data_IF_948763343556
#
_entry.id   IF_948763343556
#
_cell.length_a   1.000
_cell.length_b   1.000
_cell.length_c   1.000
_cell.angle_alpha   90.00
_cell.angle_beta   90.00
_cell.angle_gamma   90.00
#
_symmetry.space_group_name_H-M   'P 1'
#
loop_
_entity.id
_entity.type
_entity.pdbx_description
1 polymer ?
#
# COMPACT_ATOMS: atom_id res chain seq x y z
N UNK A 1 51.02 16.56 -82.20
CA UNK A 1 50.66 18.23 -82.81
C UNK A 1 49.72 19.27 -82.60
N UNK A 2 50.23 20.10 -81.61
CA UNK A 2 49.64 21.36 -81.74
C UNK A 2 48.47 21.77 -80.50
N UNK A 3 48.72 22.21 -79.14
CA UNK A 3 48.99 23.20 -78.90
C UNK A 3 47.88 24.50 -79.28
N UNK A 4 47.83 24.94 -78.27
CA UNK A 4 47.11 26.33 -77.89
C UNK A 4 45.95 26.39 -76.97
N UNK A 5 46.31 27.09 -75.50
CA UNK A 5 46.13 28.15 -74.92
C UNK A 5 45.46 28.94 -74.43
N UNK A 6 45.00 29.32 -73.43
CA UNK A 6 44.33 30.34 -72.74
C UNK A 6 44.23 31.53 -73.26
N UNK A 7 42.52 32.08 -72.44
CA UNK A 7 42.89 32.60 -71.21
C UNK A 7 41.96 32.83 -70.31
N UNK A 8 42.47 33.51 -69.16
CA UNK A 8 41.65 33.92 -67.93
C UNK A 8 40.40 35.30 -68.14
N UNK A 9 39.26 34.58 -67.72
CA UNK A 9 38.40 36.36 -66.90
C UNK A 9 37.93 36.05 -65.77
N UNK A 10 38.02 37.06 -64.94
CA UNK A 10 38.22 36.65 -63.36
C UNK A 10 36.46 36.97 -63.00
N UNK A 11 36.06 36.74 -62.50
CA UNK A 11 34.27 36.73 -61.67
C UNK A 11 34.41 36.59 -60.51
N UNK A 12 34.17 37.63 -59.68
CA UNK A 12 34.00 37.89 -57.97
C UNK A 12 33.09 37.20 -57.93
N UNK A 13 34.00 37.03 -56.49
CA UNK A 13 33.34 35.41 -55.77
C UNK A 13 31.99 36.32 -54.89
N UNK A 14 30.95 36.18 -54.77
CA UNK A 14 29.99 36.40 -53.26
C UNK A 14 30.15 34.63 -52.53
N UNK A 15 30.72 35.47 -51.46
CA UNK A 15 30.47 34.77 -50.13
C UNK A 15 29.13 34.64 -49.59
N UNK A 16 28.21 33.64 -50.02
CA UNK A 16 27.22 33.18 -49.27
C UNK A 16 27.70 33.01 -47.81
N UNK A 17 27.58 34.06 -46.84
CA UNK A 17 27.50 33.52 -45.29
C UNK A 17 26.38 32.53 -44.94
N UNK A 18 26.47 31.37 -44.67
CA UNK A 18 25.19 30.33 -43.96
C UNK A 18 25.41 30.76 -42.47
N UNK A 19 24.55 31.21 -42.26
CA UNK A 19 24.42 31.23 -40.10
C UNK A 19 23.81 30.16 -40.36
N UNK A 20 24.36 29.07 -39.19
CA UNK A 20 23.39 27.53 -39.15
C UNK A 20 22.74 28.33 -38.11
N UNK A 21 21.71 28.48 -37.42
CA UNK A 21 20.82 29.06 -36.00
C UNK A 21 20.92 28.20 -35.52
N UNK A 22 21.60 27.02 -34.68
CA UNK A 22 21.67 26.10 -33.54
C UNK A 22 20.50 26.81 -32.43
N UNK A 23 19.12 26.48 -32.58
CA UNK A 23 18.59 26.34 -31.95
C UNK A 23 18.26 25.23 -30.66
N UNK A 24 19.28 25.73 -29.89
CA UNK A 24 19.49 24.84 -28.07
C UNK A 24 17.47 24.77 -27.58
N UNK A 25 16.89 23.77 -28.27
CA UNK A 25 15.23 23.58 -27.48
C UNK A 25 16.22 23.13 -25.86
N UNK A 26 15.99 24.01 -25.20
CA UNK A 26 16.18 23.67 -23.89
C UNK A 26 15.05 22.78 -23.28
N UNK A 27 14.52 21.64 -23.00
CA UNK A 27 13.94 20.68 -22.56
C UNK A 27 14.38 21.27 -21.02
N UNK A 28 12.93 22.15 -20.96
CA UNK A 28 12.57 22.14 -19.01
C UNK A 28 12.12 20.60 -18.99
N UNK A 29 12.55 19.57 -18.46
CA UNK A 29 12.15 18.81 -17.52
C UNK A 29 11.63 19.48 -16.74
N UNK A 30 10.16 20.12 -16.81
CA UNK A 30 9.01 19.54 -15.52
C UNK A 30 9.26 18.71 -14.63
N UNK A 31 9.80 18.82 -13.89
CA UNK A 31 9.74 18.12 -12.97
C UNK A 31 8.35 18.24 -11.79
N UNK A 32 7.84 17.54 -12.23
CA UNK A 32 6.54 17.08 -11.51
C UNK A 32 6.16 17.90 -10.09
N UNK A 33 5.68 18.63 -9.69
CA UNK A 33 5.77 19.31 -8.52
C UNK A 33 5.53 18.48 -7.52
N UNK A 34 6.48 18.69 -6.01
CA UNK A 34 6.36 17.39 -4.79
C UNK A 34 5.02 17.78 -4.74
N UNK A 35 4.40 16.63 -3.64
CA UNK A 35 3.27 16.74 -3.22
C UNK A 35 3.57 18.08 -2.12
N UNK A 36 2.41 18.60 -2.21
CA UNK A 36 2.01 19.97 -1.17
C UNK A 36 2.30 19.27 -0.06
N UNK A 37 3.00 19.56 1.19
CA UNK A 37 2.98 19.10 2.55
C UNK A 37 1.24 19.10 2.94
N UNK A 38 1.01 18.52 2.43
CA UNK A 38 -0.89 18.39 3.08
C UNK A 38 -0.88 17.46 4.33
N UNK A 39 -1.23 18.25 5.24
CA UNK A 39 -2.48 17.85 5.88
C UNK A 39 -1.87 16.51 7.20
N UNK A 40 -2.28 16.34 7.77
CA UNK A 40 -2.62 15.06 8.50
C UNK A 40 -3.06 13.94 8.08
N UNK A 41 -2.45 12.84 8.48
CA UNK A 41 -2.56 11.76 8.00
C UNK A 41 -3.60 11.18 7.58
N UNK A 42 -4.45 10.61 6.51
CA UNK A 42 -5.77 10.40 6.51
C UNK A 42 -5.50 8.86 7.09
N UNK A 43 -6.72 9.22 8.02
CA UNK A 43 -7.69 8.00 9.13
C UNK A 43 -8.50 7.10 8.98
N UNK A 44 -7.87 5.77 9.03
CA UNK A 44 -9.67 4.89 9.80
C UNK A 44 -9.35 3.88 10.62
N UNK A 45 -10.13 3.17 10.01
CA UNK A 45 -10.05 2.03 11.39
C UNK A 45 -10.14 0.58 10.38
N UNK A 46 -9.87 -0.83 10.82
CA UNK A 46 -11.01 -1.64 10.60
C UNK A 46 -11.72 -2.19 11.27
N UNK A 47 -12.78 -2.07 11.34
CA UNK A 47 -14.41 -2.08 12.09
C UNK A 47 -15.12 -3.84 11.64
N UNK A 48 -14.38 -4.40 11.22
CA UNK A 48 -15.43 -5.55 10.27
C UNK A 48 -15.67 -5.44 8.60
N UNK A 49 -15.96 -7.18 8.28
CA UNK A 49 -16.28 -6.89 6.79
C UNK A 49 -17.95 -6.81 6.44
N UNK A 50 -18.91 -6.88 7.45
CA UNK A 50 -19.95 -6.54 7.09
C UNK A 50 -20.43 -5.26 6.32
N UNK A 51 -21.67 -5.14 5.64
CA UNK A 51 -22.15 -4.39 4.84
C UNK A 51 -22.47 -3.02 5.71
N UNK A 52 -22.58 -3.09 7.31
CA UNK A 52 -22.73 -2.04 8.28
C UNK A 52 -22.15 -1.86 8.79
N UNK A 53 -20.75 -1.99 8.87
CA UNK A 53 -19.55 -2.06 9.05
C UNK A 53 -19.07 -0.17 8.41
N UNK A 54 -19.66 0.33 7.51
CA UNK A 54 -19.21 1.75 6.97
C UNK A 54 -20.03 2.81 8.36
N UNK A 55 -21.37 2.20 8.09
CA UNK A 55 -21.20 2.67 9.33
C UNK A 55 -21.05 3.23 10.90
N UNK A 56 -20.24 1.77 11.25
CA UNK A 56 -19.73 1.66 12.39
C UNK A 56 -18.51 2.34 12.07
N UNK A 57 -17.49 2.55 11.16
CA UNK A 57 -16.94 3.45 10.97
C UNK A 57 -17.03 4.81 11.03
N UNK A 58 -17.73 5.51 10.36
CA UNK A 58 -18.72 6.72 10.59
C UNK A 58 -18.84 7.27 12.10
N UNK A 59 -19.43 6.36 12.72
CA UNK A 59 -19.67 6.14 14.24
C UNK A 59 -18.69 6.27 15.48
N UNK A 60 -17.30 5.69 14.91
CA UNK A 60 -15.89 5.77 15.44
C UNK A 60 -15.84 7.47 15.15
N UNK A 61 -15.96 7.80 13.87
CA UNK A 61 -15.45 9.38 14.10
C UNK A 61 -16.47 10.24 14.18
N UNK A 62 -17.34 10.07 14.61
CA UNK A 62 -18.18 10.56 15.41
C UNK A 62 -18.00 11.06 17.21
N UNK A 63 -17.76 9.55 17.53
CA UNK A 63 -16.99 9.27 18.53
C UNK A 63 -15.70 10.31 19.20
N UNK A 64 -14.93 10.11 18.63
CA UNK A 64 -13.20 10.68 18.23
C UNK A 64 -13.55 12.89 18.46
N UNK A 65 -15.27 13.09 17.69
CA UNK A 65 -15.47 14.20 18.16
C UNK A 65 -14.46 15.05 16.79
N UNK A 66 -13.74 14.41 16.14
CA UNK A 66 -12.87 14.67 14.69
C UNK A 66 -13.13 15.23 13.68
N UNK A 67 -12.15 15.56 12.51
CA UNK A 67 -12.81 14.98 11.17
C UNK A 67 -13.29 13.51 11.34
N UNK A 68 -14.12 13.53 10.24
CA UNK A 68 -14.59 12.34 9.55
C UNK A 68 -13.84 10.82 9.22
N UNK A 69 -13.57 10.47 9.26
CA UNK A 69 -12.72 8.97 8.88
C UNK A 69 -12.31 8.79 7.38
N UNK A 70 -11.51 8.99 6.82
CA UNK A 70 -11.39 8.71 5.38
C UNK A 70 -10.43 7.70 4.86
N UNK A 71 -10.33 6.84 5.56
CA UNK A 71 -9.80 5.52 5.25
C UNK A 71 -11.08 3.93 5.59
N UNK A 72 -11.68 3.47 4.34
CA UNK A 72 -12.64 2.65 4.83
C UNK A 72 -11.40 1.37 4.62
N UNK A 73 -11.16 0.58 5.67
CA UNK A 73 -10.27 -0.57 5.62
C UNK A 73 -10.97 -2.47 5.87
N UNK A 74 -11.08 -3.07 4.65
CA UNK A 74 -11.66 -4.06 4.65
C UNK A 74 -10.30 -5.28 4.01
N UNK A 75 -10.95 -6.53 4.30
CA UNK A 75 -10.42 -8.05 3.87
C UNK A 75 -11.45 -8.31 2.83
N UNK A 76 -11.14 -9.43 1.77
CA UNK A 76 -11.49 -10.26 1.63
C UNK A 76 -11.52 -11.63 1.80
N UNK A 77 -12.44 -12.07 2.09
CA UNK A 77 -11.89 -13.68 2.82
C UNK A 77 -11.60 -14.65 1.86
N UNK A 78 -10.22 -15.28 2.02
CA UNK A 78 -9.33 -15.53 1.85
C UNK A 78 -9.67 -17.52 2.07
N UNK A 79 -10.74 -18.04 2.05
CA UNK A 79 -11.05 -19.47 2.39
C UNK A 79 -11.39 -20.08 1.04
N UNK A 80 -12.17 -19.12 -0.22
CA UNK A 80 -11.89 -19.74 -1.38
C UNK A 80 -12.11 -18.57 -2.61
N UNK A 81 -11.59 -19.06 -3.98
CA UNK A 81 -11.44 -18.58 -5.03
C UNK A 81 -12.36 -17.22 -5.29
N UNK A 82 -13.32 -17.72 -5.23
CA UNK A 82 -15.11 -16.96 -5.39
C UNK A 82 -15.25 -15.57 -4.31
N UNK A 83 -14.68 -15.85 -3.01
CA UNK A 83 -14.85 -15.14 -1.93
C UNK A 83 -13.60 -14.27 -2.15
N UNK A 84 -12.44 -13.87 -2.98
CA UNK A 84 -11.06 -13.70 -3.31
C UNK A 84 -11.27 -12.75 -4.80
N UNK A 85 -12.43 -13.21 -5.53
CA UNK A 85 -12.95 -12.26 -6.47
C UNK A 85 -14.03 -11.50 -6.18
N UNK A 86 -13.83 -11.30 -4.76
CA UNK A 86 -15.04 -10.29 -4.21
C UNK A 86 -16.48 -10.58 -4.65
N UNK A 87 -17.07 -11.84 -3.76
CA UNK A 87 -18.16 -12.32 -4.16
C UNK A 87 -18.85 -10.95 -3.52
N UNK A 88 -20.49 -11.08 -4.49
CA UNK A 88 -21.42 -10.13 -3.91
C UNK A 88 -22.06 -10.20 -2.16
N UNK A 89 -22.13 -8.66 -2.32
CA UNK A 89 -22.56 -8.74 -0.85
C UNK A 89 -20.96 -7.56 0.08
N UNK A 90 -19.58 -8.32 -0.18
CA UNK A 90 -18.37 -7.84 0.49
C UNK A 90 -18.27 -6.42 0.03
N UNK A 91 -18.71 -6.15 -1.08
CA UNK A 91 -17.67 -4.65 -1.54
C UNK A 91 -18.44 -3.26 -1.88
N UNK A 92 -19.79 -4.30 -2.40
CA UNK A 92 -20.65 -2.98 -2.45
C UNK A 92 -20.93 -1.77 -1.68
N UNK A 93 -21.03 -1.82 -0.37
CA UNK A 93 -21.58 -0.57 1.07
C UNK A 93 -19.86 0.45 1.01
N UNK A 94 -19.00 -0.44 0.80
CA UNK A 94 -17.64 0.10 1.11
C UNK A 94 -17.30 1.12 -0.36
N UNK A 95 -17.72 0.58 -1.47
CA UNK A 95 -17.57 1.06 -3.04
C UNK A 95 -18.52 2.18 -2.68
N UNK A 96 -19.78 2.24 -2.31
CA UNK A 96 -20.80 3.39 -2.26
C UNK A 96 -20.20 3.91 -0.94
N UNK A 97 -19.32 3.85 -0.25
CA UNK A 97 -18.99 4.79 1.16
C UNK A 97 -17.80 5.56 0.13
N UNK A 98 -16.72 4.78 -0.38
CA UNK A 98 -15.93 5.39 -1.29
C UNK A 98 -16.32 6.69 -2.21
N UNK A 99 -17.34 6.22 -2.69
CA UNK A 99 -17.90 7.01 -4.07
C UNK A 99 -18.67 8.68 -3.43
N UNK A 100 -19.04 8.39 -2.12
CA UNK A 100 -19.80 9.29 -1.50
C UNK A 100 -18.71 10.61 -0.96
N UNK A 101 -17.12 10.55 -0.97
CA UNK A 101 -16.69 11.40 -1.11
C UNK A 101 -15.48 11.26 -1.85
N UNK A 102 -15.03 12.11 -2.54
CA UNK A 102 -13.57 11.54 -3.34
C UNK A 102 -12.49 11.70 -2.36
N UNK A 103 -12.32 12.61 -1.62
CA UNK A 103 -11.02 12.19 -0.54
C UNK A 103 -11.13 10.84 0.52
N UNK A 104 -11.92 10.23 0.44
CA UNK A 104 -12.15 8.95 1.00
C UNK A 104 -10.60 8.13 0.12
N UNK A 105 -10.25 7.05 1.37
CA UNK A 105 -9.55 6.00 0.09
C UNK A 105 -9.88 4.66 0.43
N UNK A 106 -10.23 3.51 -0.29
CA UNK A 106 -10.86 2.48 -0.11
C UNK A 106 -9.89 1.83 0.17
N UNK A 107 -9.39 0.95 1.31
CA UNK A 107 -8.22 -0.35 1.36
C UNK A 107 -8.60 -1.66 1.53
N UNK A 108 -8.30 -2.46 0.63
CA UNK A 108 -8.67 -3.65 0.30
C UNK A 108 -7.54 -4.81 0.84
N UNK A 109 -7.46 -5.50 1.53
CA UNK A 109 -6.78 -6.98 1.93
C UNK A 109 -7.25 -7.88 1.15
N UNK A 110 -6.12 -7.92 0.15
CA UNK A 110 -6.52 -9.56 -1.06
C UNK A 110 -5.98 -10.55 -1.15
N UNK A 111 -6.14 -11.62 -0.41
CA UNK A 111 -4.87 -13.09 -0.18
C UNK A 111 -4.89 -13.09 -1.56
N UNK A 112 -3.03 -14.05 -1.68
CA UNK A 112 -2.79 -14.24 -2.81
C UNK A 112 -3.72 -15.51 -3.37
N UNK A 113 -3.68 -16.58 -2.18
CA UNK A 113 -4.02 -17.98 -2.74
C UNK A 113 -5.51 -17.87 -1.93
N UNK A 114 -6.46 -19.06 -2.05
CA UNK A 114 -7.21 -19.45 -0.98
C UNK A 114 -6.70 -20.05 0.15
N UNK A 115 -7.45 -20.89 0.97
CA UNK A 115 -7.31 -21.33 1.91
C UNK A 115 -6.44 -20.57 2.94
N UNK A 116 -6.69 -19.06 2.83
CA UNK A 116 -5.60 -18.31 3.36
C UNK A 116 -5.31 -18.22 4.85
N UNK A 117 -5.95 -19.21 5.66
CA UNK A 117 -5.36 -19.85 7.52
C UNK A 117 -5.43 -21.20 7.01
N UNK A 118 -5.38 -22.15 6.52
CA UNK A 118 -5.40 -23.47 6.34
C UNK A 118 -4.09 -24.13 7.20
N UNK A 119 -3.45 -23.14 7.53
CA UNK A 119 -1.72 -23.81 8.20
C UNK A 119 -1.12 -25.21 7.05
N UNK A 120 -1.21 -25.02 5.64
CA UNK A 120 -0.71 -25.91 4.78
C UNK A 120 0.62 -25.96 5.11
N UNK A 121 1.28 -27.10 4.90
CA UNK A 121 3.09 -27.16 4.89
C UNK A 121 3.83 -26.36 4.36
N UNK A 122 4.65 -26.29 4.32
CA UNK A 122 5.36 -25.22 3.57
C UNK A 122 5.91 -26.01 1.58
N UNK A 123 5.71 -27.46 1.55
CA UNK A 123 6.40 -27.75 -0.11
C UNK A 123 4.58 -27.13 -0.42
N UNK A 124 3.76 -27.59 0.34
CA UNK A 124 2.21 -27.07 -0.66
C UNK A 124 2.38 -25.62 -1.09
N UNK A 125 3.00 -24.65 -0.04
CA UNK A 125 2.74 -23.24 -0.51
C UNK A 125 3.53 -22.99 -1.54
N UNK A 126 5.02 -23.46 -1.13
CA UNK A 126 6.21 -23.25 -2.26
C UNK A 126 5.08 -23.77 -3.81
N UNK A 127 4.66 -24.71 -3.58
CA UNK A 127 3.98 -24.99 -5.04
C UNK A 127 2.98 -24.17 -5.43
N UNK A 128 1.89 -24.08 -4.89
CA UNK A 128 1.40 -23.14 -5.46
C UNK A 128 1.63 -21.84 -5.34
N UNK A 129 2.84 -21.04 -5.11
CA UNK A 129 3.25 -19.70 -5.09
C UNK A 129 3.82 -20.11 -6.44
N UNK A 130 4.36 -21.13 -7.06
CA UNK A 130 5.09 -21.12 -8.15
C UNK A 130 4.15 -21.36 -9.63
N UNK A 131 3.08 -22.40 -8.78
CA UNK A 131 1.64 -22.32 -10.06
C UNK A 131 1.23 -20.69 -10.40
N UNK A 132 0.90 -20.12 -9.25
CA UNK A 132 0.59 -18.48 -9.20
C UNK A 132 1.67 -17.57 -10.22
N UNK A 133 3.38 -18.02 -9.68
CA UNK A 133 3.71 -17.39 -11.05
C UNK A 133 3.44 -17.76 -12.45
N UNK A 134 3.34 -18.74 -12.99
CA UNK A 134 2.94 -19.24 -13.96
C UNK A 134 1.74 -18.95 -14.54
N UNK A 135 0.87 -17.89 -13.83
CA UNK A 135 -0.24 -17.65 -13.96
C UNK A 135 -1.56 -18.58 -13.95
N UNK A 136 -1.67 -19.53 -13.11
CA UNK A 136 -2.48 -20.43 -13.10
C UNK A 136 -4.21 -19.86 -12.46
N UNK A 137 -3.36 -19.00 -11.85
CA UNK A 137 -4.85 -17.82 -10.70
C UNK A 137 -5.01 -16.91 -11.32
N UNK A 138 -4.24 -16.51 -12.69
CA UNK A 138 -4.84 -14.96 -13.26
C UNK A 138 -6.37 -14.73 -13.63
N UNK A 139 -6.86 -15.63 -13.70
CA UNK A 139 -8.80 -15.19 -13.97
C UNK A 139 -9.06 -15.05 -12.92
N UNK A 140 -8.94 -15.41 -11.53
CA UNK A 140 -9.51 -14.52 -10.41
C UNK A 140 -9.10 -13.26 -10.00
N UNK A 141 -7.91 -13.00 -10.53
CA UNK A 141 -7.23 -10.91 -10.34
C UNK A 141 -8.30 -10.79 -10.86
N UNK A 142 -8.18 -11.07 -12.52
CA UNK A 142 -8.68 -10.28 -13.13
C UNK A 142 -10.36 -10.14 -13.00
N UNK A 143 -11.15 -11.40 -12.59
CA UNK A 143 -12.58 -10.74 -12.15
C UNK A 143 -12.39 -9.92 -11.02
N UNK A 144 -11.87 -9.70 -9.94
CA UNK A 144 -11.61 -8.92 -8.87
C UNK A 144 -11.40 -7.43 -9.51
N UNK A 145 -11.04 -7.18 -9.92
CA UNK A 145 -10.37 -5.84 -11.05
C UNK A 145 -11.15 -5.58 -11.79
N UNK A 146 -12.11 -6.70 -12.47
CA UNK A 146 -12.82 -5.75 -13.09
C UNK A 146 -14.35 -5.64 -12.17
N UNK A 147 -14.54 -6.12 -11.30
CA UNK A 147 -15.53 -6.06 -10.15
C UNK A 147 -15.03 -4.74 -9.42
N UNK A 148 -14.14 -4.65 -9.24
CA UNK A 148 -13.53 -2.85 -8.39
C UNK A 148 -13.64 -1.86 -9.59
N UNK A 149 -13.77 -2.16 -10.80
CA UNK A 149 -13.72 -0.98 -12.05
C UNK A 149 -15.39 -0.76 -12.35
N UNK A 150 -15.96 -1.92 -11.99
CA UNK A 150 -17.75 -1.67 -12.42
C UNK A 150 -18.17 -1.35 -11.04
N UNK A 151 -17.96 -1.81 -10.15
CA UNK A 151 -18.55 -0.55 -8.63
C UNK A 151 -18.14 0.76 -8.80
N UNK A 152 -17.20 1.23 -9.73
CA UNK A 152 -16.85 2.56 -9.40
C UNK A 152 -15.46 3.31 -8.59
N UNK A 153 -14.55 2.03 -7.99
CA UNK A 153 -13.66 1.95 -7.27
C UNK A 153 -12.24 1.95 -7.96
N UNK A 154 -11.96 1.99 -9.26
CA UNK A 154 -10.94 2.13 -10.05
C UNK A 154 -9.59 3.00 -9.10
N UNK A 155 -9.41 3.23 -8.07
CA UNK A 155 -8.11 3.46 -7.57
C UNK A 155 -8.32 2.98 -6.21
N UNK A 156 -8.99 2.37 -5.90
CA UNK A 156 -8.91 1.10 -4.57
C UNK A 156 -7.45 0.54 -4.48
N UNK A 157 -6.85 1.11 -3.09
CA UNK A 157 -5.55 0.43 -3.13
C UNK A 157 -5.74 -1.15 -2.34
N UNK A 158 -4.98 -1.76 -3.19
CA UNK A 158 -4.74 -2.99 -2.70
C UNK A 158 -3.39 -3.58 -1.62
N UNK A 159 -3.75 -3.87 -0.76
CA UNK A 159 -2.66 -4.68 -0.19
C UNK A 159 -2.88 -6.26 -0.49
N UNK A 160 -1.70 -6.71 -1.01
CA UNK A 160 -1.60 -7.76 -1.81
C UNK A 160 -0.89 -8.56 -0.98
N UNK A 161 -1.58 -9.77 0.19
CA UNK A 161 -1.24 -10.99 0.38
C UNK A 161 0.33 -10.38 1.54
N UNK A 162 -0.33 -9.46 2.63
CA UNK A 162 -0.10 -8.84 3.74
C UNK A 162 0.73 -9.95 4.95
N UNK A 163 1.31 -8.86 5.52
CA UNK A 163 2.02 -10.41 6.73
C UNK A 163 2.81 -11.29 6.22
N UNK A 164 3.22 -11.52 5.02
CA UNK A 164 3.59 -12.40 4.12
C UNK A 164 5.12 -12.69 5.09
N UNK A 165 5.76 -12.48 5.61
CA UNK A 165 7.31 -13.00 6.30
C UNK A 165 7.02 -13.66 7.79
N UNK A 166 5.50 -13.28 8.02
CA UNK A 166 5.13 -14.58 9.10
C UNK A 166 4.52 -15.92 8.57
N UNK A 167 4.03 -16.71 9.39
CA UNK A 167 4.10 -17.87 9.36
C UNK A 167 2.28 -18.37 9.05
N UNK A 168 1.26 -17.06 9.13
CA UNK A 168 0.30 -17.54 9.41
C UNK A 168 -0.69 -18.23 8.19
N UNK A 169 -0.34 -17.31 6.87
CA UNK A 169 -0.85 -17.08 5.86
C UNK A 169 -0.78 -18.31 4.91
N UNK A 170 -1.37 -19.18 4.18
CA UNK A 170 -1.30 -19.40 2.97
C UNK A 170 -0.05 -18.72 1.62
N UNK A 171 -0.27 -17.69 1.61
CA UNK A 171 0.37 -16.74 0.85
C UNK A 171 1.82 -16.27 1.47
N UNK A 172 2.48 -17.23 2.33
CA UNK A 172 3.36 -16.65 3.14
C UNK A 172 4.68 -16.39 2.41
N UNK A 173 5.88 -15.91 2.57
CA UNK A 173 6.85 -15.82 1.24
C UNK A 173 8.09 -16.71 1.53
N UNK A 174 8.53 -17.09 2.97
CA UNK A 174 9.56 -17.60 3.49
C UNK A 174 9.70 -18.77 2.44
N UNK A 175 8.47 -20.02 2.07
CA UNK A 175 8.92 -21.14 1.61
C UNK A 175 9.50 -21.16 0.14
N UNK A 176 9.23 -20.21 -0.94
CA UNK A 176 9.87 -19.77 -1.74
C UNK A 176 9.34 -18.23 -2.44
N UNK A 177 10.94 -17.33 -2.11
CA UNK A 177 10.58 -15.63 -2.32
C UNK A 177 10.46 -15.26 -3.13
N UNK A 178 11.17 -16.20 -4.10
CA UNK A 178 11.37 -15.98 -5.34
C UNK A 178 10.43 -15.63 -6.27
N UNK A 179 9.48 -17.45 -5.71
CA UNK A 179 8.45 -17.44 -6.55
C UNK A 179 6.81 -16.43 -6.11
N UNK A 180 6.96 -16.10 -4.52
CA UNK A 180 6.37 -15.20 -4.05
C UNK A 180 6.52 -13.98 -4.96
N UNK A 181 7.45 -13.14 -4.71
CA UNK A 181 7.99 -12.17 -5.95
C UNK A 181 7.41 -12.10 -7.08
N UNK A 182 7.72 -13.14 -7.72
CA UNK A 182 7.34 -13.54 -9.43
C UNK A 182 4.98 -13.74 -9.45
N UNK A 183 4.96 -14.03 -8.40
CA UNK A 183 3.71 -14.00 -8.08
C UNK A 183 2.86 -12.98 -7.50
N UNK A 184 3.41 -12.00 -7.22
CA UNK A 184 3.15 -10.92 -6.66
C UNK A 184 3.29 -9.96 -8.06
N UNK A 185 4.19 -10.01 -8.68
CA UNK A 185 4.12 -9.22 -9.73
C UNK A 185 3.26 -9.44 -10.55
N UNK A 186 3.22 -10.81 -10.81
CA UNK A 186 2.22 -11.33 -11.78
C UNK A 186 1.12 -11.14 -11.44
N UNK A 187 -0.05 -10.95 -10.18
CA UNK A 187 -0.94 -10.39 -10.00
C UNK A 187 -1.20 -8.90 -10.56
N UNK A 188 -0.37 -8.09 -10.14
CA UNK A 188 -0.22 -6.37 -10.42
C UNK A 188 -0.58 -6.50 -11.55
N UNK A 189 0.42 -7.30 -12.75
CA UNK A 189 0.29 -6.84 -14.26
C UNK A 189 -0.95 -7.37 -14.55
N UNK A 190 -1.41 -8.34 -14.14
CA UNK A 190 -2.88 -8.94 -14.24
C UNK A 190 -4.01 -7.80 -13.90
N UNK A 191 -4.15 -7.22 -13.15
CA UNK A 191 -5.01 -6.38 -12.30
C UNK A 191 -4.80 -5.09 -13.33
N UNK A 192 -3.79 -4.92 -13.57
CA UNK A 192 -3.38 -3.35 -14.14
C UNK A 192 -3.67 -3.65 -15.97
N UNK A 193 -3.85 -4.80 -16.38
CA UNK A 193 -4.63 -5.11 -17.98
C UNK A 193 -5.66 -4.89 -17.84
N UNK A 194 -6.57 -4.71 -16.90
CA UNK A 194 -8.32 -4.65 -16.78
C UNK A 194 -8.23 -3.01 -16.90
N UNK A 195 -9.16 -2.56 -18.35
CA UNK A 195 -9.50 -1.29 -18.80
C UNK A 195 -10.11 -0.22 -17.78
N UNK A 196 -9.85 1.16 -17.58
CA UNK A 196 -10.23 1.91 -16.16
C UNK A 196 -9.95 1.95 -14.85
N UNK A 197 -9.08 0.75 -14.62
CA UNK A 197 -8.29 0.99 -13.28
C UNK A 197 -7.22 1.71 -13.16
N UNK A 198 -6.79 2.62 -12.08
CA UNK A 198 -6.08 2.67 -11.48
C UNK A 198 -5.68 2.26 -9.79
N UNK A 199 -5.48 1.05 -10.05
CA UNK A 199 -5.75 0.69 -8.66
C UNK A 199 -3.78 1.15 -8.23
N UNK A 200 -3.67 1.32 -6.97
CA UNK A 200 -2.12 1.38 -6.40
C UNK A 200 -1.99 -0.53 -5.40
N UNK A 201 -0.57 -0.87 -5.33
CA UNK A 201 -0.65 -1.71 -5.01
C UNK A 201 0.20 -1.48 -3.63
N UNK A 202 -0.08 -2.04 -2.67
CA UNK A 202 0.78 -2.02 -1.52
C UNK A 202 1.29 -3.35 -1.15
N UNK A 203 2.56 -3.39 -0.55
CA UNK A 203 3.19 -4.47 -0.10
C UNK A 203 3.14 -3.76 1.17
N UNK A 204 2.86 -5.14 2.37
CA UNK A 204 2.72 -4.88 3.94
C UNK A 204 3.21 -5.95 4.79
N UNK A 205 4.41 -5.82 5.07
CA UNK A 205 4.88 -7.07 6.20
C UNK A 205 4.31 -6.82 7.34
N UNK A 206 4.35 -8.14 8.09
CA UNK A 206 4.54 -7.91 9.66
C UNK A 206 5.63 -7.03 10.40
N UNK A 207 5.35 -5.96 10.88
CA UNK A 207 6.73 -5.47 11.42
C UNK A 207 8.03 -6.30 12.47
N UNK A 208 9.13 -6.03 12.18
CA UNK A 208 10.04 -6.70 12.50
C UNK A 208 10.84 -8.01 11.72
N UNK A 209 11.84 -8.81 12.39
CA UNK A 209 11.97 -10.34 11.36
C UNK A 209 10.98 -10.81 11.08
N UNK A 210 10.19 -11.45 12.00
CA UNK A 210 9.44 -12.51 12.20
C UNK A 210 10.03 -13.87 11.60
N UNK A 211 9.31 -14.44 10.65
CA UNK A 211 9.57 -15.96 9.62
C UNK A 211 11.04 -15.56 8.97
N UNK A 212 10.75 -14.34 8.36
CA UNK A 212 11.92 -14.23 7.58
C UNK A 212 11.96 -12.19 7.48
N UNK A 213 13.00 -12.21 7.07
CA UNK A 213 13.39 -10.40 6.89
C UNK A 213 12.38 -10.13 5.84
N UNK A 214 11.51 -8.89 5.76
CA UNK A 214 10.46 -8.94 4.93
C UNK A 214 10.91 -8.14 3.32
N UNK A 215 12.34 -7.80 3.20
CA UNK A 215 13.04 -7.32 2.60
C UNK A 215 13.02 -8.32 1.73
N UNK A 216 12.93 -10.01 1.77
CA UNK A 216 13.66 -10.85 0.96
C UNK A 216 12.49 -11.04 0.40
N UNK A 217 11.00 -10.40 0.57
CA UNK A 217 9.93 -10.57 -0.19
C UNK A 217 9.42 -9.34 -0.97
N UNK A 218 10.34 -8.54 -0.37
CA UNK A 218 10.19 -7.08 -1.74
C UNK A 218 10.17 -7.48 -3.26
N UNK A 219 9.20 -7.47 -4.43
CA UNK A 219 8.97 -7.77 -5.59
C UNK A 219 9.50 -6.84 -6.23
N UNK A 220 9.67 -5.71 -5.90
CA UNK A 220 10.06 -4.29 -6.87
C UNK A 220 9.39 -3.30 -6.96
N UNK A 221 10.10 -1.94 -7.25
CA UNK A 221 9.94 -0.13 -7.55
C UNK A 221 8.41 -0.64 -8.39
N UNK A 222 8.64 -1.51 -9.45
CA UNK A 222 7.81 -1.08 -10.91
C UNK A 222 6.73 -1.59 -10.89
N UNK A 223 6.56 -2.85 -9.21
CA UNK A 223 4.92 -3.08 -9.38
C UNK A 223 4.24 -2.89 -7.64
N UNK A 224 5.40 -2.20 -6.94
CA UNK A 224 4.64 -1.73 -5.88
C UNK A 224 4.54 -0.20 -6.10
N UNK A 225 3.53 0.58 -5.46
CA UNK A 225 2.97 1.80 -5.19
C UNK A 225 3.45 2.48 -3.68
N UNK A 226 2.57 1.19 -2.99
CA UNK A 226 2.91 2.00 -1.82
C UNK A 226 3.79 0.83 -0.50
N UNK A 227 5.19 1.15 0.57
CA UNK A 227 4.97 0.25 1.38
C UNK A 227 4.52 0.47 2.39
N UNK A 228 3.15 -0.63 2.99
CA UNK A 228 3.11 -0.73 4.43
C UNK A 228 3.67 -1.23 5.57
N UNK A 229 2.87 -1.17 6.48
CA UNK A 229 3.30 -2.10 7.79
C UNK A 229 2.77 -2.60 8.67
N UNK A 230 2.37 -3.52 8.88
CA UNK A 230 1.76 -4.17 9.92
C UNK A 230 2.05 -4.23 11.80
N UNK A 231 1.54 -3.01 12.23
CA UNK A 231 2.14 -2.83 13.52
C UNK A 231 1.49 -2.81 14.95
N UNK A 232 1.27 -4.02 15.37
CA UNK A 232 0.85 -4.63 16.51
C UNK A 232 1.70 -4.65 18.04
N UNK A 233 1.05 -4.00 19.11
CA UNK A 233 1.73 -3.77 20.24
C UNK A 233 2.28 -5.40 20.89
N UNK A 234 3.32 -5.85 19.91
CA UNK A 234 3.84 -7.22 20.39
C UNK A 234 5.50 -7.02 20.01
N UNK A 235 6.38 -8.23 20.23
CA UNK A 235 6.22 -8.89 21.62
C UNK A 235 5.74 -8.42 22.94
N UNK A 236 5.32 -9.39 23.48
CA UNK A 236 5.48 -9.12 25.10
C UNK A 236 6.44 -8.51 26.22
N UNK A 237 6.24 -7.19 26.48
CA UNK A 237 7.34 -6.67 27.17
C UNK A 237 8.34 -5.29 26.93
N UNK A 238 8.08 -6.05 25.10
CA UNK A 238 9.22 -4.89 24.13
C UNK A 238 8.52 -3.23 24.10
N UNK A 239 8.68 -2.22 24.79
CA UNK A 239 8.63 -1.12 24.78
C UNK A 239 8.58 -0.02 23.32
N UNK A 240 7.52 0.79 23.07
CA UNK A 240 7.79 1.30 22.14
C UNK A 240 9.11 1.63 21.08
N UNK A 241 10.27 2.09 22.32
CA UNK A 241 11.33 2.46 21.95
C UNK A 241 12.10 1.42 20.79
N UNK A 242 11.75 -0.04 21.60
CA UNK A 242 12.63 -1.07 20.72
C UNK A 242 11.38 -1.70 19.54
N UNK A 243 10.37 -1.00 19.35
CA UNK A 243 9.76 -1.50 18.22
C UNK A 243 10.20 -0.04 17.43
N UNK A 244 10.65 0.79 17.70
CA UNK A 244 11.32 1.93 16.42
C UNK A 244 12.54 1.23 15.90
N UNK A 245 13.03 0.50 17.34
CA UNK A 245 15.11 0.33 16.43
C UNK A 245 14.90 -1.12 16.52
N UNK A 246 14.30 -1.75 16.73
CA UNK A 246 14.22 -3.69 16.83
C UNK A 246 14.89 -3.78 14.58
N UNK A 247 15.58 -4.81 14.72
CA UNK A 247 15.64 -5.18 13.09
C UNK A 247 14.37 -5.42 12.43
N UNK A 248 14.17 -4.27 11.23
CA UNK A 248 12.96 -4.61 9.68
C UNK A 248 11.81 -3.74 11.15
N UNK A 249 12.03 -2.72 11.39
CA UNK A 249 10.99 -2.51 12.67
C UNK A 249 10.69 -1.15 12.06
N UNK A 250 9.86 -0.14 12.85
CA UNK A 250 9.30 0.86 12.45
C UNK A 250 10.26 1.84 11.73
N UNK A 251 11.77 2.13 12.48
CA UNK A 251 12.60 2.96 11.48
C UNK A 251 13.24 2.70 10.75
N UNK A 252 13.04 0.96 10.07
CA UNK A 252 13.61 0.32 9.02
C UNK A 252 12.52 0.79 7.92
N UNK A 253 11.33 0.51 7.79
CA UNK A 253 10.28 0.55 7.15
C UNK A 253 10.45 1.84 6.48
N UNK A 254 10.44 2.94 7.26
CA UNK A 254 10.04 4.68 6.97
C UNK A 254 11.67 4.15 5.98
N UNK A 255 12.97 4.09 6.50
CA UNK A 255 13.55 4.39 5.78
C UNK A 255 13.98 3.39 4.53
N UNK A 256 14.05 2.09 4.35
CA UNK A 256 13.28 1.58 3.21
C UNK A 256 12.19 2.17 1.65
N UNK A 257 11.12 2.66 2.74
CA UNK A 257 10.16 3.42 1.80
C UNK A 257 10.46 4.75 0.77
N UNK A 258 11.58 5.21 1.97
CA UNK A 258 12.08 6.44 1.20
C UNK A 258 13.11 5.69 0.03
N UNK A 259 14.14 4.90 0.73
CA UNK A 259 14.88 4.65 -0.18
C UNK A 259 14.76 4.13 -1.61
N UNK A 260 13.57 3.47 -1.78
CA UNK A 260 12.43 3.41 -2.88
C UNK A 260 11.74 4.33 -3.48
N UNK A 261 11.56 5.69 -2.90
CA UNK A 261 10.56 6.59 -3.59
C UNK A 261 9.05 6.45 -3.42
N UNK A 262 9.04 5.15 -2.28
CA UNK A 262 7.46 5.08 -2.06
C UNK A 262 6.79 5.93 -1.10
N UNK A 263 5.62 6.37 -0.78
CA UNK A 263 5.04 6.43 -0.06
C UNK A 263 4.59 5.09 0.97
N UNK A 264 4.47 5.85 2.30
CA UNK A 264 4.20 4.05 3.21
C UNK A 264 2.87 4.70 4.16
N UNK A 265 2.73 3.56 4.76
CA UNK A 265 1.09 3.40 5.58
C UNK A 265 1.09 2.22 6.77
N UNK A 266 0.40 2.74 7.33
CA UNK A 266 0.20 1.61 8.68
C UNK A 266 -0.96 0.89 8.59
N UNK A 267 -1.50 0.11 7.48
CA UNK A 267 -3.10 -0.15 6.99
C UNK A 267 -3.37 -0.66 8.48
N UNK A 268 -2.80 -1.87 9.60
CA UNK A 268 -3.05 -2.45 10.79
C UNK A 268 -2.44 -1.90 11.65
N UNK A 269 -2.78 -1.42 12.77
CA UNK A 269 -2.14 -1.07 13.93
C UNK A 269 -2.82 -1.65 15.49
N UNK A 270 -2.14 -1.09 16.40
CA UNK A 270 -3.12 -1.29 17.74
C UNK A 270 -2.61 -2.50 18.88
N UNK A 271 -3.22 -2.29 19.62
CA UNK A 271 -2.88 -2.88 21.35
C UNK A 271 -2.63 -4.27 20.38
N UNK A 272 -2.18 -4.93 21.41
CA UNK A 272 -1.85 -6.76 21.10
C UNK A 272 -1.64 -7.61 22.92
N UNK A 273 0.06 -8.04 22.57
CA UNK A 273 0.24 -8.69 23.79
C UNK A 273 0.58 -7.96 25.22
N UNK A 274 0.43 -6.75 25.38
CA UNK A 274 1.05 -6.14 26.45
C UNK A 274 0.12 -5.16 26.97
N UNK A 275 -1.62 -5.70 26.32
CA UNK A 275 -3.03 -5.21 27.13
C UNK A 275 -3.03 -4.32 27.05
N UNK A 276 -3.74 -3.08 28.13
CA UNK A 276 -4.12 -1.57 28.04
C UNK A 276 -2.64 -0.70 28.22
N UNK A 277 -2.01 -0.58 27.17
CA UNK A 277 -0.94 -0.32 27.05
C UNK A 277 -0.68 1.39 26.27
N UNK A 278 -1.23 2.52 27.08
CA UNK A 278 -1.04 3.97 26.82
C UNK A 278 -0.07 4.51 26.45
N UNK A 279 1.38 4.07 26.69
CA UNK A 279 2.74 4.90 25.98
C UNK A 279 2.80 4.16 24.49
N UNK A 280 2.11 2.74 24.10
CA UNK A 280 2.21 2.58 23.13
C UNK A 280 1.64 3.27 22.20
N UNK A 281 0.11 3.74 22.70
CA UNK A 281 -0.93 4.56 21.99
C UNK A 281 -0.11 5.69 21.66
N UNK A 282 0.08 6.37 22.52
CA UNK A 282 0.90 7.48 22.49
C UNK A 282 2.01 7.51 21.20
N UNK A 283 2.61 6.94 21.55
CA UNK A 283 4.17 6.59 20.57
C UNK A 283 4.17 6.36 19.37
N UNK A 284 2.56 5.36 18.77
CA UNK A 284 2.16 5.50 17.61
C UNK A 284 1.86 7.22 16.80
N UNK A 285 0.62 7.36 17.69
CA UNK A 285 0.08 8.44 17.04
C UNK A 285 1.44 9.75 16.93
N UNK A 286 2.15 10.02 17.88
CA UNK A 286 2.90 10.74 17.74
C UNK A 286 4.37 10.55 16.39
N UNK A 287 4.57 9.36 16.53
CA UNK A 287 5.30 8.76 15.01
C UNK A 287 4.50 8.54 13.87
N UNK A 288 3.35 8.68 13.72
CA UNK A 288 2.39 8.92 12.72
C UNK A 288 2.35 11.29 12.39
N UNK A 289 2.56 11.45 13.32
CA UNK A 289 2.39 12.97 13.51
C UNK A 289 3.97 13.23 13.29
N UNK A 290 4.72 12.82 13.66
CA UNK A 290 6.02 13.19 12.84
C UNK A 290 6.49 12.40 11.51
N UNK A 291 6.05 11.05 11.16
CA UNK A 291 6.51 10.53 9.95
C UNK A 291 5.69 10.65 8.72
N UNK A 292 4.66 11.11 9.15
CA UNK A 292 3.33 11.57 7.54
C UNK A 292 3.24 10.14 6.74
N UNK A 293 3.06 9.12 7.09
CA UNK A 293 2.50 7.56 6.53
C UNK A 293 1.20 8.70 5.78
N UNK A 294 1.00 8.02 4.33
CA UNK A 294 0.00 8.31 3.31
C UNK A 294 -1.33 7.90 4.01
N UNK A 295 -1.68 7.08 5.04
CA UNK A 295 -2.71 7.11 5.56
C UNK A 295 -2.07 5.71 7.29
N UNK A 296 -2.71 5.70 7.87
CA UNK A 296 -3.26 4.93 8.65
C UNK A 296 -4.46 4.40 9.34
N UNK A 297 -4.68 3.32 9.81
CA UNK A 297 -5.82 2.31 9.81
C UNK A 297 -6.07 1.35 11.08
N UNK A 298 -6.39 1.98 12.42
CA UNK A 298 -6.21 1.25 13.63
C UNK A 298 -7.16 -0.27 13.30
N UNK A 299 -6.38 -1.17 13.69
CA UNK A 299 -7.54 -2.29 13.84
C UNK A 299 -8.50 -2.25 15.08
N UNK A 300 -9.66 -2.12 14.98
CA UNK A 300 -10.68 -1.45 16.39
C UNK A 300 -11.64 -2.81 16.72
N UNK A 301 -11.35 -4.09 16.99
CA UNK A 301 -11.74 -4.73 17.69
C UNK A 301 -11.07 -5.63 19.00
N UNK A 302 -11.46 -6.36 19.71
CA UNK A 302 -10.39 -6.91 20.90
C UNK A 302 -9.64 -8.34 20.51
N UNK A 303 -8.39 -8.09 20.63
CA UNK A 303 -8.16 -7.17 21.59
C UNK A 303 -7.12 -5.61 21.17
N UNK A 304 -7.77 -5.48 19.90
CA UNK A 304 -6.35 -4.69 19.29
C UNK A 304 -7.22 -3.33 19.25
N UNK A 305 -8.31 -2.90 19.72
CA UNK A 305 -9.55 -1.59 19.21
C UNK A 305 -9.28 -1.12 20.71
N UNK A 306 -9.63 0.35 20.69
CA UNK A 306 -9.88 1.47 21.54
C UNK A 306 -11.50 1.59 21.68
N UNK A 307 -12.07 1.57 20.38
CA UNK A 307 -13.90 2.24 20.35
C UNK A 307 -14.81 1.09 21.24
N UNK A 308 -14.60 0.05 20.01
CA UNK A 308 -15.27 -1.64 20.07
C UNK A 308 -14.76 -2.31 21.34
N UNK A 309 -13.49 -2.31 21.68
CA UNK A 309 -12.65 -3.19 22.30
C UNK A 309 -12.77 -2.49 24.16
N UNK A 310 -13.91 -2.84 24.82
CA UNK A 310 -13.58 -2.45 26.53
C UNK A 310 -12.59 -2.21 27.46
N UNK A 311 -11.87 -3.18 26.90
CA UNK A 311 -10.48 -4.07 27.68
C UNK A 311 -9.42 -3.17 28.14
N UNK A 312 -9.07 -1.62 27.07
CA UNK A 312 -8.22 -0.73 27.20
C UNK A 312 -8.36 0.50 27.53
N UNK A 313 -9.17 0.96 28.96
CA UNK A 313 -9.79 2.53 28.94
C UNK A 313 -8.97 3.66 29.04
N UNK A 314 -7.11 3.44 29.18
CA UNK A 314 -6.41 4.41 29.08
C UNK A 314 -5.71 4.87 28.34
N UNK A 315 -5.75 3.66 27.08
CA UNK A 315 -5.04 3.59 25.65
C UNK A 315 -6.17 4.21 24.97
N UNK A 316 -7.53 3.54 25.30
CA UNK A 316 -8.70 4.64 25.04
C UNK A 316 -9.06 6.44 24.83
N UNK A 317 -8.68 6.59 26.35
CA UNK A 317 -8.19 7.74 26.40
C UNK A 317 -7.37 9.12 25.25
N UNK A 318 -6.41 7.95 25.72
CA UNK A 318 -5.14 8.66 25.16
C UNK A 318 -5.33 9.16 23.66
N UNK A 319 -5.69 7.52 22.91
CA UNK A 319 -6.32 7.61 21.54
C UNK A 319 -7.51 8.62 20.87
N UNK A 320 -8.26 9.09 21.94
CA UNK A 320 -9.54 10.16 21.88
C UNK A 320 -8.78 10.99 21.86
N UNK A 321 -7.74 11.38 22.95
CA UNK A 321 -7.10 12.74 23.29
C UNK A 321 -6.63 13.49 21.98
N UNK A 322 -5.79 12.42 21.70
CA UNK A 322 -4.70 12.79 20.71
C UNK A 322 -5.61 13.39 18.85
N UNK A 323 -6.55 12.19 18.48
CA UNK A 323 -6.82 12.17 17.57
C UNK A 323 -8.24 13.11 17.33
N UNK A 324 -8.56 13.61 18.49
CA UNK A 324 -9.49 15.16 19.04
C UNK A 324 -9.03 16.13 18.29
N UNK A 325 -7.76 16.50 18.90
CA UNK A 325 -6.65 17.30 18.71
C UNK A 325 -6.00 17.72 17.28
N UNK A 326 -6.28 16.47 16.92
CA UNK A 326 -5.62 16.70 15.42
C UNK A 326 -6.47 17.57 14.45
N UNK A 327 -8.09 17.35 15.10
CA UNK A 327 -8.72 18.75 13.92
C UNK A 327 -9.31 19.84 14.52
N UNK A 328 -8.44 20.02 15.30
CA UNK A 328 -8.51 21.70 15.90
C UNK A 328 -7.34 22.10 15.18
#
# INVERSE_FOLDING_TARGET
>A
MKSAAVPKSARRGLLALTVVLLLLVSACTERAPAPEPTAVSAYGAYVGYEPSDTARLMALGAWLGGPAPRVGHVYLPGDRWSNIEGAPGYLESWAAWRRADPRRMFVLNVPMLERSEAHLPDGTVAAELRHGARGVYDAHFRVLAGRLVALGVPDTVVVLGWEMNGTTYTHRCGPDPAAWRAYWARIVRVMRSVPAQRFRFEFTPTRGRDAIPWPRCYPGDEVVDIVGMDAYDAPRGLGFSGQLDEPYGLRAHVRFARAHGKPFSYQEWGLFENGDNPAYMRGMLTWFAEQRPLYQSISDYCPHGVWSCRSHPRSTAVYRALMSAEGA
#
